data_IF_902673004368
#
_entry.id   IF_902673004368
#
_cell.length_a   1.000
_cell.length_b   1.000
_cell.length_c   1.000
_cell.angle_alpha   90.00
_cell.angle_beta   90.00
_cell.angle_gamma   90.00
#
_symmetry.space_group_name_H-M   'P 1'
#
loop_
_entity.id
_entity.type
_entity.pdbx_description
1 polymer ?
#
# COMPACT_ATOMS: atom_id res chain seq x y z
N UNK A 1 -21.92 -0.51 -22.50
CA UNK A 1 -21.66 0.54 -21.48
C UNK A 1 -22.00 1.78 -21.99
N UNK A 2 -22.86 2.69 -21.11
CA UNK A 2 -23.32 4.17 -22.17
C UNK A 2 -22.06 4.76 -22.00
N UNK A 3 -21.92 6.01 -22.66
CA UNK A 3 -20.70 6.51 -23.02
C UNK A 3 -20.56 7.43 -21.88
N UNK A 4 -20.82 7.81 -20.86
CA UNK A 4 -20.39 8.36 -19.52
C UNK A 4 -19.74 7.01 -18.25
N UNK A 5 -19.86 6.19 -19.00
CA UNK A 5 -19.25 5.43 -17.87
C UNK A 5 -17.95 5.37 -17.51
N UNK A 6 -17.21 5.54 -18.18
CA UNK A 6 -15.33 6.39 -18.31
C UNK A 6 -15.73 7.42 -17.26
N UNK A 7 -16.26 8.43 -17.52
CA UNK A 7 -16.39 9.65 -16.82
C UNK A 7 -16.48 9.12 -15.35
N UNK A 8 -17.51 8.77 -15.70
CA UNK A 8 -17.94 8.34 -13.83
C UNK A 8 -17.06 7.56 -13.23
N UNK A 9 -16.52 6.23 -13.74
CA UNK A 9 -15.40 5.91 -13.11
C UNK A 9 -14.03 6.68 -12.48
N UNK A 10 -13.90 7.33 -13.31
CA UNK A 10 -13.00 8.36 -13.16
C UNK A 10 -13.00 9.36 -11.78
N UNK A 11 -14.38 9.95 -11.73
CA UNK A 11 -14.73 10.44 -10.81
C UNK A 11 -15.25 9.91 -9.66
N UNK A 12 -15.04 8.42 -9.62
CA UNK A 12 -15.28 7.88 -8.57
C UNK A 12 -13.90 7.56 -8.11
N UNK A 13 -12.93 7.22 -8.90
CA UNK A 13 -11.82 6.90 -8.49
C UNK A 13 -10.85 8.04 -7.75
N UNK A 14 -11.34 9.25 -8.20
CA UNK A 14 -11.06 10.59 -7.27
C UNK A 14 -11.45 11.21 -5.89
N UNK A 15 -12.50 10.72 -6.13
CA UNK A 15 -13.84 10.55 -4.49
C UNK A 15 -12.99 9.61 -3.61
N UNK A 16 -12.68 8.42 -3.78
CA UNK A 16 -11.99 7.34 -3.29
C UNK A 16 -10.55 7.69 -3.04
N UNK A 17 -9.64 8.52 -3.46
CA UNK A 17 -8.74 9.60 -3.46
C UNK A 17 -8.61 10.53 -2.48
N UNK A 18 -9.76 11.10 -2.55
CA UNK A 18 -10.12 12.34 -1.30
C UNK A 18 -10.43 11.76 -0.07
N UNK A 19 -10.94 10.73 0.03
CA UNK A 19 -11.27 9.83 1.19
C UNK A 19 -9.97 9.41 1.36
N UNK A 20 -9.45 8.40 0.96
CA UNK A 20 -7.84 8.12 1.36
C UNK A 20 -7.37 9.22 2.45
N UNK A 21 -7.13 10.72 1.09
CA UNK A 21 -6.25 11.54 2.02
C UNK A 21 -6.56 11.91 3.35
N UNK A 22 -8.15 11.70 4.05
CA UNK A 22 -8.85 11.88 4.73
C UNK A 22 -8.48 10.77 6.03
N UNK A 23 -8.48 9.75 5.43
CA UNK A 23 -7.70 8.05 6.31
C UNK A 23 -6.37 8.60 6.24
N UNK A 24 -5.80 8.43 6.26
CA UNK A 24 -4.56 8.94 5.69
C UNK A 24 -3.95 10.11 7.53
N UNK A 25 -4.60 11.03 7.27
CA UNK A 25 -4.79 12.31 8.27
C UNK A 25 -5.12 11.33 9.70
N UNK A 26 -6.12 10.95 9.13
CA UNK A 26 -6.37 9.76 10.37
C UNK A 26 -5.83 8.99 11.39
N UNK A 27 -4.53 8.26 10.25
CA UNK A 27 -3.73 6.78 10.83
C UNK A 27 -2.70 7.82 11.09
N UNK A 28 -2.19 9.00 10.50
CA UNK A 28 -0.92 10.31 11.41
C UNK A 28 -1.45 10.02 12.93
N UNK A 29 -2.71 10.69 12.95
CA UNK A 29 -3.34 10.88 14.70
C UNK A 29 -3.14 9.37 15.69
N UNK A 30 -3.74 8.47 14.77
CA UNK A 30 -4.05 6.98 15.81
C UNK A 30 -2.61 6.47 16.06
N UNK A 31 -1.26 6.50 15.07
CA UNK A 31 -0.26 6.59 15.04
C UNK A 31 0.50 7.11 16.73
N UNK A 32 0.54 8.60 16.70
CA UNK A 32 0.60 9.26 17.70
C UNK A 32 -0.25 9.18 19.05
N UNK A 33 -1.14 8.66 18.79
CA UNK A 33 -1.88 8.12 20.08
C UNK A 33 -1.36 7.29 20.61
N UNK A 34 -0.99 5.65 19.42
CA UNK A 34 -0.82 4.83 20.26
C UNK A 34 0.73 4.99 20.87
N UNK A 35 1.68 6.06 20.01
CA UNK A 35 3.06 6.75 20.62
C UNK A 35 2.57 7.22 22.12
N UNK A 36 1.55 7.60 22.62
CA UNK A 36 1.56 8.33 24.07
C UNK A 36 0.78 7.34 25.22
N UNK A 37 0.36 6.04 24.60
CA UNK A 37 -0.28 5.14 25.11
C UNK A 37 0.77 4.54 26.50
N UNK A 38 0.25 3.96 27.47
CA UNK A 38 0.88 2.87 28.18
C UNK A 38 1.05 1.71 28.04
N UNK A 39 2.13 0.77 28.04
CA UNK A 39 2.80 -0.08 27.15
C UNK A 39 2.03 -1.38 27.17
N UNK A 40 0.89 -1.05 28.29
CA UNK A 40 -0.05 -2.33 28.69
C UNK A 40 -1.30 -2.33 27.40
N UNK A 41 -1.23 -1.12 26.74
CA UNK A 41 -2.58 -0.71 25.61
C UNK A 41 -1.48 -0.90 24.50
N UNK A 42 -0.68 -0.64 24.18
CA UNK A 42 -0.02 -0.52 22.98
C UNK A 42 -0.25 -1.61 21.63
N UNK A 43 -0.23 -2.50 22.22
CA UNK A 43 -0.57 -4.20 21.40
C UNK A 43 -1.64 -3.73 20.88
N UNK A 44 -2.65 -3.70 21.61
CA UNK A 44 -4.55 -3.59 21.02
C UNK A 44 -4.49 -2.15 19.83
N UNK A 45 -3.98 -1.10 20.60
CA UNK A 45 -3.65 -0.14 19.92
C UNK A 45 -3.05 -0.20 18.53
N UNK A 46 -1.52 -0.83 18.20
CA UNK A 46 -0.82 -1.16 17.53
C UNK A 46 -1.66 -2.31 16.05
N UNK A 47 -2.70 -3.18 17.13
CA UNK A 47 -3.15 -4.01 15.89
C UNK A 47 -4.40 -2.89 14.96
N UNK A 48 -5.51 -1.85 15.86
CA UNK A 48 -6.02 -1.20 15.67
C UNK A 48 -5.57 -0.04 14.35
N UNK A 49 -4.12 0.26 14.99
CA UNK A 49 -3.61 0.92 13.57
C UNK A 49 -3.02 0.19 12.48
N UNK A 50 -2.52 -0.81 12.40
CA UNK A 50 -2.26 -1.90 11.54
C UNK A 50 -3.89 -2.11 10.86
N UNK A 51 -4.72 -2.15 11.06
CA UNK A 51 -6.10 -2.55 10.64
C UNK A 51 -6.78 -1.37 9.82
N UNK A 52 -6.39 -0.14 10.32
CA UNK A 52 -6.54 1.09 9.29
C UNK A 52 -5.92 1.00 8.54
N UNK A 53 -4.37 0.80 8.31
CA UNK A 53 -3.30 0.71 7.09
C UNK A 53 -3.92 -0.29 5.99
N UNK A 54 -4.70 -1.36 6.39
CA UNK A 54 -5.42 -2.38 5.70
C UNK A 54 -6.21 -1.49 5.00
N UNK A 55 -6.81 -0.80 5.42
CA UNK A 55 -8.27 -0.20 4.84
C UNK A 55 -7.67 1.00 3.89
N UNK A 56 -6.41 1.67 4.09
CA UNK A 56 -6.03 2.53 3.21
C UNK A 56 -5.42 1.75 1.90
N UNK A 57 -4.69 0.73 2.23
CA UNK A 57 -4.30 0.01 1.07
C UNK A 57 -5.61 -0.30 0.15
N UNK A 58 -6.34 -0.73 0.89
CA UNK A 58 -7.72 -1.40 -0.32
C UNK A 58 -8.56 -0.31 -0.76
N UNK A 59 -8.54 1.11 -0.41
CA UNK A 59 -9.11 2.18 -0.71
C UNK A 59 -8.18 2.42 -2.23
N UNK A 60 -6.87 2.27 -1.99
CA UNK A 60 -5.84 2.76 -3.28
C UNK A 60 -6.02 1.92 -4.15
N UNK A 61 -6.10 0.46 -3.95
CA UNK A 61 -6.42 -0.64 -4.86
C UNK A 61 -7.77 -0.58 -5.27
N UNK A 62 -8.75 -0.27 -4.78
CA UNK A 62 -10.14 0.37 -5.84
C UNK A 62 -10.13 1.58 -6.19
N UNK A 63 -9.33 2.43 -6.04
CA UNK A 63 -9.27 4.05 -7.13
C UNK A 63 -8.33 3.46 -8.18
N UNK A 64 -7.10 1.99 -7.87
CA UNK A 64 -6.26 2.24 -9.11
C UNK A 64 -7.07 1.02 -9.94
N UNK A 65 -7.68 -0.10 -9.11
CA UNK A 65 -8.67 -0.20 -10.52
C UNK A 65 -9.57 0.15 -11.29
N UNK A 66 -10.59 1.53 -10.64
CA UNK A 66 -12.00 2.35 -11.30
C UNK A 66 -10.71 3.54 -11.89
N UNK A 67 -9.65 3.63 -11.81
CA UNK A 67 -8.64 4.45 -13.47
C UNK A 67 -8.63 3.55 -14.11
N UNK A 68 -8.30 2.00 -13.93
CA UNK A 68 -7.56 0.78 -15.16
C UNK A 68 -8.85 0.93 -15.87
N UNK A 69 -10.18 1.07 -15.06
CA UNK A 69 -11.34 0.93 -16.20
C UNK A 69 -11.38 2.06 -16.76
N UNK A 70 -11.23 3.35 -16.08
CA UNK A 70 -11.92 4.80 -16.76
C UNK A 70 -10.99 4.72 -18.22
N UNK A 71 -9.70 4.41 -18.17
CA UNK A 71 -8.89 4.12 -18.98
C UNK A 71 -8.83 2.97 -20.41
N UNK A 72 -9.75 2.10 -20.25
CA UNK A 72 -10.68 0.83 -20.90
C UNK A 72 -9.99 -0.15 -20.96
N UNK A 73 -9.06 -0.24 -19.66
CA UNK A 73 -8.67 -1.71 -19.78
C UNK A 73 -9.83 -2.33 -19.12
N UNK A 74 -9.05 -3.71 -19.33
CA UNK A 74 -10.08 -4.87 -19.34
C UNK A 74 -10.39 -4.99 -17.58
N UNK A 75 -11.35 -5.06 -16.81
CA UNK A 75 -11.45 -5.53 -15.37
C UNK A 75 -10.05 -6.84 -14.90
N UNK A 76 -9.81 -7.56 -15.93
CA UNK A 76 -8.48 -8.35 -15.65
C UNK A 76 -7.82 -8.05 -15.59
N UNK A 77 -7.27 -6.84 -16.46
CA UNK A 77 -6.44 -6.00 -16.48
C UNK A 77 -5.87 -5.05 -15.40
N UNK A 78 -7.18 -4.68 -14.91
CA UNK A 78 -6.70 -3.50 -14.16
C UNK A 78 -7.00 -4.21 -12.92
N UNK A 79 -7.41 -5.50 -12.29
CA UNK A 79 -6.69 -6.33 -11.50
C UNK A 79 -5.48 -6.41 -10.80
N UNK A 80 -5.27 -6.64 -12.28
CA UNK A 80 -3.69 -7.48 -12.57
C UNK A 80 -2.43 -6.59 -12.04
N UNK A 81 -3.13 -5.06 -12.22
CA UNK A 81 -2.12 -4.37 -12.09
C UNK A 81 -1.93 -3.88 -10.33
N UNK A 82 -3.12 -4.03 -9.79
CA UNK A 82 -2.94 -4.03 -8.86
C UNK A 82 -2.45 -4.86 -7.78
N UNK A 83 -2.34 -6.24 -8.43
CA UNK A 83 -1.58 -7.27 -8.03
C UNK A 83 -0.21 -7.15 -8.07
N UNK A 84 0.03 -6.98 -9.17
CA UNK A 84 1.67 -6.42 -9.69
C UNK A 84 2.21 -5.52 -8.63
N UNK A 85 1.52 -4.21 -8.32
CA UNK A 85 1.65 -3.22 -7.91
C UNK A 85 2.29 -3.28 -5.80
N UNK A 86 0.92 -4.38 -5.76
CA UNK A 86 1.34 -5.25 -4.13
C UNK A 86 2.53 -6.00 -4.42
N UNK A 87 3.01 -6.81 -4.68
CA UNK A 87 3.79 -7.72 -5.38
C UNK A 87 4.71 -6.59 -5.28
N UNK A 88 5.42 -5.50 -5.93
CA UNK A 88 6.34 -5.12 -6.16
C UNK A 88 6.50 -4.12 -4.83
N UNK A 89 5.54 -3.81 -4.16
CA UNK A 89 5.76 -3.11 -2.95
C UNK A 89 6.61 -3.85 -1.55
N UNK A 90 5.67 -5.13 -1.84
CA UNK A 90 6.54 -5.96 -0.88
C UNK A 90 7.92 -6.51 -1.20
N UNK A 91 8.58 -6.32 -2.35
CA UNK A 91 9.94 -6.91 -2.26
C UNK A 91 9.83 -5.81 -2.48
N UNK A 92 9.87 -4.44 -1.86
CA UNK A 92 10.96 -3.23 -1.79
C UNK A 92 10.56 -3.09 -0.69
N UNK A 93 9.91 -3.58 0.36
CA UNK A 93 9.91 -3.32 1.49
C UNK A 93 10.22 -4.39 2.35
N UNK A 94 10.60 -5.29 1.93
CA UNK A 94 11.37 -6.74 2.52
C UNK A 94 12.38 -6.21 2.17
N UNK A 95 13.19 -5.31 1.42
CA UNK A 95 14.50 -5.55 0.54
C UNK A 95 15.61 -4.94 1.80
N UNK A 96 16.37 -6.08 2.40
CA UNK A 96 17.41 -5.22 3.07
C UNK A 96 17.92 -3.81 2.95
N UNK A 97 17.94 -2.36 3.81
CA UNK A 97 18.39 -1.55 4.09
C UNK A 97 19.29 -1.64 3.71
N UNK A 98 20.47 -1.06 2.81
CA UNK A 98 21.60 -1.72 3.41
C UNK A 98 22.12 -0.86 4.32
N UNK A 99 22.69 -1.76 5.50
CA UNK A 99 23.52 -0.76 6.13
C UNK A 99 24.49 -0.45 5.95
N UNK A 100 24.40 0.91 6.38
CA UNK A 100 25.05 2.02 5.95
C UNK A 100 26.50 1.79 6.86
N UNK A 101 27.41 1.22 6.40
CA UNK A 101 29.03 0.28 7.06
C UNK A 101 29.45 -1.08 6.34
N UNK A 102 28.20 -1.23 5.53
CA UNK A 102 29.23 -2.96 4.86
C UNK A 102 29.86 -2.61 4.05
N UNK A 103 31.15 -3.41 4.35
CA UNK A 103 32.22 -3.01 3.14
C UNK A 103 31.91 -3.79 1.60
N UNK A 104 32.16 -3.79 0.47
CA UNK A 104 31.68 -4.26 -0.75
C UNK A 104 32.36 -5.55 -0.63
N UNK A 105 31.24 -6.51 -0.17
CA UNK A 105 31.57 -7.97 -0.18
C UNK A 105 31.73 -8.24 -1.67
N UNK A 106 33.06 -8.36 -2.54
CA UNK A 106 33.75 -8.88 -3.40
C UNK A 106 32.86 -9.56 -4.19
N UNK A 107 31.35 -9.65 -5.37
CA UNK A 107 30.84 -10.66 -5.82
C UNK A 107 31.62 -12.04 -6.06
N UNK A 108 31.85 -13.12 -5.37
CA UNK A 108 32.43 -14.14 -5.46
C UNK A 108 32.38 -15.72 -4.50
N UNK A 109 32.16 -15.44 -3.70
CA UNK A 109 32.07 -15.95 -2.23
C UNK A 109 30.44 -16.34 -1.82
N UNK A 110 30.15 -16.92 -2.70
CA UNK A 110 28.92 -17.61 -2.55
C UNK A 110 29.89 -19.61 -2.51
N UNK A 111 29.90 -19.46 -0.79
CA UNK A 111 30.38 -20.70 -0.26
C UNK A 111 28.90 -21.97 -0.32
N UNK A 112 28.77 -22.35 -1.33
CA UNK A 112 27.46 -23.71 -1.84
C UNK A 112 28.12 -24.58 -0.65
N UNK A 113 27.05 -25.15 0.34
CA UNK A 113 26.52 -25.80 1.31
C UNK A 113 27.23 -26.87 1.29
N UNK A 114 28.24 -27.48 3.27
CA UNK A 114 28.67 -28.73 2.75
C UNK A 114 27.28 -29.42 3.83
#
# INVERSE_FOLDING_TARGET
MPADAPSLLAALAAEIGDVRAGVDRMSALVSDLVRRLPVEDRAEALTDAQALDVLIQRLDAVAGVLHGLSDGQTSADAVSSVLLADVARRLTDDAPRPAAGSPPTTAGDLLLFD
#
